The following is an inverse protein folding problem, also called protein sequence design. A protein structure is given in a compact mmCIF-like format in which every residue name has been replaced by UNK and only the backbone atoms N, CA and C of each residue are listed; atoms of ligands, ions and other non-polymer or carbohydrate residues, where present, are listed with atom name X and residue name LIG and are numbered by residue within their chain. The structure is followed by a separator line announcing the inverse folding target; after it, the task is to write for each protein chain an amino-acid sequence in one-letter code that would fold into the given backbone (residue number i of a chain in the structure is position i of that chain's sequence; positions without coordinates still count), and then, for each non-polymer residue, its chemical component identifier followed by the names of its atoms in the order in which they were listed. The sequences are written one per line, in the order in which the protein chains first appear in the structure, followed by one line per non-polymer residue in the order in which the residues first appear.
data_IF_586619555907
#
_entry.id   IF_586619555907
#
_cell.length_a   1.000
_cell.length_b   1.000
_cell.length_c   1.000
_cell.angle_alpha   90.00
_cell.angle_beta   90.00
_cell.angle_gamma   90.00
#
_symmetry.space_group_name_H-M   'P 1'
#
loop_
_entity.id
_entity.type
_entity.pdbx_description
1 polymer ?
#
# COMPACT_ATOMS: atom_id res chain seq x y z
N UNK A 1 13.56 0.12 1.50
CA UNK A 1 13.73 0.52 2.76
C UNK A 1 14.24 -1.33 3.16
N UNK A 2 14.57 -1.06 4.28
CA UNK A 2 15.45 -2.32 4.73
C UNK A 2 14.69 -3.22 5.50
N UNK A 3 14.81 -4.66 5.20
CA UNK A 3 14.21 -5.50 6.30
C UNK A 3 14.04 -5.81 7.58
N UNK A 4 14.79 -5.37 7.90
CA UNK A 4 15.13 -4.96 9.57
C UNK A 4 14.44 -3.60 10.18
N UNK A 5 14.04 -2.65 9.43
CA UNK A 5 13.13 -1.71 9.81
C UNK A 5 11.64 -2.03 9.49
N UNK A 6 11.21 -3.09 8.75
CA UNK A 6 9.91 -3.25 8.37
C UNK A 6 9.61 -4.25 9.75
N UNK A 7 10.37 -5.30 10.29
CA UNK A 7 10.52 -5.79 11.34
C UNK A 7 10.16 -5.09 12.93
N UNK A 8 10.97 -3.97 12.94
CA UNK A 8 10.73 -3.48 13.98
C UNK A 8 9.33 -2.33 14.16
N UNK A 9 8.79 -2.57 13.07
CA UNK A 9 7.06 -1.79 13.24
C UNK A 9 6.39 -2.63 12.59
N UNK A 10 5.29 -3.10 13.64
CA UNK A 10 4.54 -4.44 13.74
C UNK A 10 3.29 -3.89 12.52
N UNK A 11 3.54 -2.53 12.42
CA UNK A 11 1.95 -2.54 11.55
C UNK A 11 2.50 -2.74 10.14
N UNK A 12 3.98 -2.06 10.01
CA UNK A 12 4.34 -2.36 8.38
C UNK A 12 4.97 -4.03 7.91
N UNK A 13 5.13 -4.98 9.04
CA UNK A 13 4.91 -5.87 8.62
C UNK A 13 3.97 -6.74 8.66
N UNK A 14 2.77 -6.23 9.67
CA UNK A 14 1.61 -7.16 9.13
C UNK A 14 0.43 -6.42 7.84
N UNK A 15 0.90 -5.31 8.02
CA UNK A 15 -0.41 -4.64 6.44
C UNK A 15 0.39 -4.34 5.48
N UNK A 16 1.66 -4.63 5.73
CA UNK A 16 2.39 -3.76 4.27
C UNK A 16 3.51 -5.01 3.44
N UNK A 17 3.93 -6.02 4.01
CA UNK A 17 5.06 -7.08 4.05
C UNK A 17 4.12 -7.38 2.32
N UNK A 18 3.03 -7.85 1.83
CA UNK A 18 3.31 -8.01 0.62
C UNK A 18 3.25 -7.07 -0.15
N UNK A 19 2.52 -5.76 0.01
CA UNK A 19 3.09 -4.50 -1.12
C UNK A 19 4.45 -4.41 -1.45
N UNK A 20 5.15 -4.58 -0.16
CA UNK A 20 6.48 -4.73 0.11
C UNK A 20 7.40 -5.49 -0.58
N UNK A 21 6.90 -6.54 -1.18
CA UNK A 21 7.73 -8.20 -1.70
C UNK A 21 7.29 -8.05 -3.30
N UNK A 22 6.06 -7.02 -3.75
CA UNK A 22 5.84 -6.97 -5.11
C UNK A 22 6.57 -6.17 -6.19
N UNK A 23 6.69 -7.06 -7.31
CA UNK A 23 7.75 -6.08 -7.94
C UNK A 23 7.54 -5.14 -8.88
N UNK A 24 5.97 -5.18 -9.03
CA UNK A 24 4.73 -4.40 -10.02
C UNK A 24 4.41 -3.22 -9.40
N UNK A 25 5.38 -2.61 -7.60
CA UNK A 25 4.91 -1.53 -7.16
C UNK A 25 6.26 -0.45 -7.93
N UNK A 26 5.62 0.46 -8.22
CA UNK A 26 6.63 1.57 -8.35
C UNK A 26 7.57 1.97 -7.24
N UNK A 27 9.04 2.23 -7.72
CA UNK A 27 10.26 2.31 -6.67
C UNK A 27 10.15 3.51 -5.82
N UNK A 28 9.33 4.74 -6.20
CA UNK A 28 9.28 6.17 -6.08
C UNK A 28 8.15 6.03 -4.76
N UNK A 29 7.26 4.68 -4.90
CA UNK A 29 6.24 4.92 -4.29
C UNK A 29 6.40 4.78 -2.50
N UNK A 30 6.25 6.17 -1.75
CA UNK A 30 6.01 6.33 -0.73
C UNK A 30 4.71 6.34 0.56
N UNK A 31 5.02 5.44 1.41
CA UNK A 31 3.52 5.28 2.29
C UNK A 31 3.46 5.77 3.38
N UNK A 32 2.52 6.05 3.97
CA UNK A 32 2.02 6.36 5.80
C UNK A 32 1.26 5.61 6.02
N UNK A 33 1.12 4.90 7.02
CA UNK A 33 0.11 3.55 7.39
C UNK A 33 0.31 4.00 8.95
N UNK A 34 -1.38 4.56 8.80
CA UNK A 34 -2.04 4.56 10.62
C UNK A 34 -2.70 3.91 10.85
N UNK A 35 -3.51 4.36 12.10
CA UNK A 35 -4.73 3.15 12.44
C UNK A 35 -5.75 3.65 11.86
N UNK A 36 -7.05 2.76 12.23
CA UNK A 36 -8.05 2.22 10.93
C UNK A 36 -7.64 2.22 9.42
N UNK A 37 -6.35 1.60 9.24
CA UNK A 37 -6.22 1.02 8.19
C UNK A 37 -5.72 2.64 7.16
N UNK A 38 -5.95 4.13 8.16
CA UNK A 38 -5.73 5.36 7.32
C UNK A 38 -4.20 5.17 6.16
N UNK A 39 -4.19 5.46 5.01
CA UNK A 39 -3.35 5.51 4.30
C UNK A 39 -3.26 6.56 3.35
N UNK A 40 -1.50 7.36 3.32
CA UNK A 40 -1.44 8.29 2.26
C UNK A 40 -0.66 7.54 1.32
N UNK A 41 -0.57 7.34 0.15
CA UNK A 41 0.32 6.77 -0.69
C UNK A 41 0.36 8.31 -1.65
N UNK A 42 1.62 8.61 -2.02
CA UNK A 42 2.41 9.26 -2.75
C UNK A 42 3.81 8.65 -4.01
N UNK A 43 3.09 8.86 -5.28
CA UNK A 43 3.98 8.04 -6.41
C UNK A 43 4.44 9.19 -7.45
N UNK A 44 5.39 10.06 -6.91
CA UNK A 44 6.21 11.23 -8.11
C UNK A 44 5.82 11.19 -9.52
N UNK A 45 6.37 9.95 -9.88
CA UNK A 45 6.35 9.34 -11.38
C UNK A 45 5.30 9.48 -12.04
N UNK A 46 3.85 9.21 -11.39
CA UNK A 46 2.63 8.73 -11.84
C UNK A 46 2.02 10.41 -11.22
N UNK A 47 2.80 11.32 -10.84
CA UNK A 47 1.64 12.74 -10.46
C UNK A 47 0.74 12.58 -9.39
N UNK A 48 0.66 11.16 -8.95
CA UNK A 48 -0.49 10.83 -8.42
C UNK A 48 -0.24 10.88 -6.33
N UNK A 49 -1.19 11.32 -5.82
CA UNK A 49 -1.81 11.53 -4.21
C UNK A 49 -2.88 10.57 -4.42
N UNK A 50 -2.84 9.47 -3.05
CA UNK A 50 -4.07 9.38 -2.61
C UNK A 50 -4.13 9.26 -1.63
N UNK A 51 -5.26 9.70 -0.54
CA UNK A 51 -5.43 9.63 0.57
C UNK A 51 -6.77 8.67 1.33
N UNK A 52 -6.60 7.94 1.63
CA UNK A 52 -7.62 7.12 2.59
C UNK A 52 -7.59 7.06 3.79
N UNK A 53 -8.90 7.99 3.64
CA UNK A 53 -9.73 8.33 5.47
C UNK A 53 -9.87 6.53 6.00
N UNK A 54 -9.29 6.04 6.95
CA UNK A 54 -9.64 4.99 7.47
C UNK A 54 -10.65 5.12 8.67
N UNK A 55 -11.37 3.51 9.04
CA UNK A 55 -12.22 3.60 9.85
C UNK A 55 -11.69 2.06 11.04
N UNK A 56 -12.78 2.05 11.57
CA UNK A 56 -12.23 0.68 12.59
C UNK A 56 -12.98 -0.58 11.92
N UNK A 57 -13.54 -0.50 11.03
CA UNK A 57 -13.92 -1.97 10.34
C UNK A 57 -12.94 -2.21 9.31
N UNK A 58 -13.30 -3.53 9.80
CA UNK A 58 -11.99 -4.58 8.99
C UNK A 58 -12.62 -4.54 7.12
N UNK A 59 -11.37 -5.18 6.58
CA UNK A 59 -11.58 -5.58 5.33
C UNK A 59 -11.02 -4.34 4.57
N UNK A 60 -10.26 -3.45 4.45
CA UNK A 60 -9.27 -2.98 3.69
C UNK A 60 -8.12 -3.62 3.44
N UNK A 61 -8.12 -4.03 2.05
CA UNK A 61 -6.70 -4.69 1.47
C UNK A 61 -5.85 -3.98 0.74
N UNK A 62 -4.41 -3.25 1.00
CA UNK A 62 -3.66 -2.41 0.58
C UNK A 62 -2.68 -2.82 -0.62
N UNK A 63 -2.57 -4.46 -1.45
CA UNK A 63 -2.47 -4.88 -1.89
C UNK A 63 -3.31 -5.02 -3.63
N UNK A 64 -4.65 -5.51 -2.72
CA UNK A 64 -5.85 -5.21 -3.58
C UNK A 64 -6.35 -4.08 -4.23
N UNK A 65 -5.98 -2.74 -3.50
CA UNK A 65 -6.21 -1.33 -3.83
C UNK A 65 -5.04 -0.64 -4.71
N UNK A 66 -3.93 -0.83 -4.20
CA UNK A 66 -2.87 -0.78 -5.31
C UNK A 66 -2.67 -1.65 -6.24
N UNK A 67 -2.95 -2.89 -6.70
CA UNK A 67 -3.57 -3.49 -7.74
C UNK A 67 -4.50 -2.99 -8.89
N UNK A 68 -5.58 -2.72 -8.23
CA UNK A 68 -6.83 -2.06 -8.84
C UNK A 68 -6.52 -0.79 -9.32
N UNK A 69 -5.78 0.16 -8.43
CA UNK A 69 -5.51 1.24 -9.06
C UNK A 69 -4.10 1.69 -10.22
N UNK A 70 -3.30 0.53 -9.97
CA UNK A 70 -1.91 0.56 -10.66
C UNK A 70 -1.87 -0.17 -11.70
N UNK A 71 -2.76 -1.31 -12.04
CA UNK A 71 -2.60 -2.09 -12.89
C UNK A 71 -4.14 -2.67 -13.41
N UNK A 72 -5.25 -1.91 -13.47
CA UNK A 72 -6.49 -1.93 -13.48
C UNK A 72 -7.73 -3.19 -13.26
N UNK A 73 -8.36 -3.08 -13.49
CA UNK A 73 -9.31 -4.56 -13.00
C UNK A 73 -8.91 -5.48 -14.57
N UNK A 74 -8.43 -6.62 -14.29
CA UNK A 74 -8.23 -7.51 -15.44
C UNK A 74 -9.76 -8.01 -15.89
N UNK A 75 -10.14 -7.24 -17.08
CA UNK A 75 -11.25 -8.00 -17.75
C UNK A 75 -11.18 -9.88 -17.42
N UNK A 76 -11.97 -10.56 -16.83
CA UNK A 76 -11.65 -11.65 -16.62
C UNK A 76 -11.89 -12.17 -17.55
N UNK A 77 -10.87 -13.47 -18.22
CA UNK A 77 -11.54 -13.88 -19.37
C UNK A 77 -11.14 -15.68 -18.64
#
# INVERSE_FOLDING_TARGET
MSAELRRSIPILSREWGDVANSDWIPADLVAACGAGKQRLYVIPSLKLVVVRQGGLSQGFSDVEFLSLLLRGKSDGN
#
